data_IF_310244647500
#
_entry.id   IF_310244647500
#
_cell.length_a   1.000
_cell.length_b   1.000
_cell.length_c   1.000
_cell.angle_alpha   90.00
_cell.angle_beta   90.00
_cell.angle_gamma   90.00
#
_symmetry.space_group_name_H-M   'P 1'
#
loop_
_entity.id
_entity.type
_entity.pdbx_description
1 polymer ?
#
# COMPACT_ATOMS: atom_id res chain seq x y z
N UNK A 1 -14.20 -12.76 2.51
CA UNK A 1 -13.32 -12.83 3.37
C UNK A 1 -13.00 -14.42 3.87
N UNK A 2 -13.63 -15.16 3.83
CA UNK A 2 -12.98 -16.61 3.64
C UNK A 2 -11.83 -16.86 3.29
N UNK A 3 -11.71 -16.83 2.15
CA UNK A 3 -10.61 -17.10 0.68
C UNK A 3 -9.17 -16.03 1.46
N UNK A 4 -9.41 -14.70 1.62
CA UNK A 4 -8.42 -14.41 2.41
C UNK A 4 -7.59 -14.67 3.43
N UNK A 5 -8.63 -15.56 4.62
CA UNK A 5 -8.32 -15.39 5.44
C UNK A 5 -7.15 -16.55 5.61
N UNK A 6 -7.14 -17.40 4.66
CA UNK A 6 -6.35 -18.28 4.59
C UNK A 6 -4.90 -17.68 4.00
N UNK A 7 -4.89 -16.47 3.72
CA UNK A 7 -3.86 -15.63 3.22
C UNK A 7 -3.52 -14.43 3.57
N UNK A 8 -4.28 -13.99 4.71
CA UNK A 8 -4.13 -12.77 5.44
C UNK A 8 -3.12 -13.29 6.85
N UNK A 9 -1.98 -13.10 7.20
CA UNK A 9 -1.29 -13.24 8.75
C UNK A 9 -1.13 -12.29 9.65
N UNK A 10 -1.89 -12.04 10.32
CA UNK A 10 -2.48 -10.88 11.24
C UNK A 10 -0.73 -10.43 12.08
N UNK A 11 -0.19 -11.30 12.54
CA UNK A 11 1.42 -11.68 12.88
C UNK A 11 2.61 -10.42 12.30
N UNK A 12 2.28 -10.61 10.62
CA UNK A 12 3.03 -9.81 9.48
C UNK A 12 2.14 -8.29 9.18
N UNK A 13 1.79 -7.58 9.99
CA UNK A 13 1.05 -6.87 9.81
C UNK A 13 2.06 -5.34 10.36
N UNK A 14 2.50 -5.05 9.64
CA UNK A 14 3.64 -4.06 9.75
C UNK A 14 3.37 -2.62 9.25
N UNK A 15 3.32 -1.67 9.82
CA UNK A 15 2.89 -0.11 9.57
C UNK A 15 3.39 0.13 8.82
N UNK A 16 3.32 0.54 7.44
CA UNK A 16 3.71 1.39 6.11
C UNK A 16 3.29 2.13 5.80
N UNK A 17 4.22 3.45 5.12
CA UNK A 17 3.42 4.53 4.69
C UNK A 17 2.10 4.41 4.17
N UNK A 18 1.84 3.43 2.92
CA UNK A 18 1.11 3.12 2.26
C UNK A 18 -0.43 2.78 3.29
N UNK A 19 -0.47 2.05 4.69
CA UNK A 19 -0.91 1.35 5.42
C UNK A 19 -1.28 2.74 5.91
N UNK A 20 -0.82 3.79 6.86
CA UNK A 20 -1.45 4.90 7.18
C UNK A 20 -2.36 5.85 6.62
N UNK A 21 -1.67 5.83 5.02
CA UNK A 21 -2.31 6.81 4.18
C UNK A 21 -3.55 5.92 3.67
N UNK A 22 -3.74 4.88 3.84
CA UNK A 22 -5.14 4.23 3.52
C UNK A 22 -5.65 4.12 4.77
N UNK A 23 -5.77 4.02 5.95
CA UNK A 23 -6.22 4.36 6.73
C UNK A 23 -6.78 5.99 7.43
N UNK A 24 -5.66 7.22 6.52
CA UNK A 24 -6.17 8.19 6.59
C UNK A 24 -7.27 8.82 5.43
N UNK A 25 -7.55 7.94 4.60
CA UNK A 25 -8.48 7.91 3.64
C UNK A 25 -9.65 7.34 3.55
N UNK A 26 -9.74 6.08 4.61
CA UNK A 26 -10.96 5.33 4.63
C UNK A 26 -11.69 5.76 6.43
N UNK A 27 -10.56 6.45 6.96
CA UNK A 27 -11.29 6.22 8.44
C UNK A 27 -11.18 7.64 8.68
N UNK A 28 -11.89 8.40 9.19
CA UNK A 28 -11.93 9.71 9.83
C UNK A 28 -11.37 9.87 11.43
N UNK A 29 -11.90 8.55 11.80
CA UNK A 29 -11.13 8.36 13.66
C UNK A 29 -9.87 8.18 13.42
N UNK A 30 -9.08 7.79 12.22
CA UNK A 30 -7.62 8.12 12.99
C UNK A 30 -6.97 9.05 12.04
N UNK A 31 -7.76 10.25 11.35
CA UNK A 31 -7.76 11.24 10.93
C UNK A 31 -7.56 12.07 12.18
N UNK A 32 -9.26 11.78 12.90
CA UNK A 32 -9.07 12.64 14.05
C UNK A 32 -8.21 12.82 15.60
N UNK A 33 -7.61 11.08 15.17
CA UNK A 33 -6.77 11.36 16.14
C UNK A 33 -5.53 11.59 16.27
N UNK A 34 -4.96 11.59 14.72
CA UNK A 34 -3.26 12.15 14.10
C UNK A 34 -3.73 13.76 14.59
N UNK A 35 -4.77 14.22 14.21
CA UNK A 35 -4.90 16.14 14.12
C UNK A 35 -4.93 16.42 16.26
N UNK A 36 -5.74 15.67 17.30
CA UNK A 36 -5.70 16.27 17.96
C UNK A 36 -4.01 15.65 18.75
N UNK A 37 -3.39 14.55 18.78
CA UNK A 37 -2.03 14.32 18.98
C UNK A 37 -0.90 15.06 18.57
N UNK A 38 -1.09 15.62 17.01
CA UNK A 38 -0.31 16.67 16.71
C UNK A 38 -0.40 17.91 17.15
N UNK A 39 -1.43 18.73 17.18
CA UNK A 39 -2.27 19.35 18.30
C UNK A 39 -1.54 19.37 20.07
N UNK A 40 -1.43 18.40 20.57
CA UNK A 40 -0.98 18.58 21.87
C UNK A 40 0.68 18.43 22.02
N UNK A 41 1.37 17.64 20.97
CA UNK A 41 2.61 17.41 21.21
C UNK A 41 3.11 18.86 20.88
N UNK A 42 2.25 19.58 19.84
CA UNK A 42 3.12 21.16 19.37
C UNK A 42 3.03 21.84 20.55
N UNK A 43 1.53 22.09 21.44
CA UNK A 43 1.45 23.35 22.36
C UNK A 43 2.20 22.93 23.13
N UNK A 44 2.91 21.27 23.60
CA UNK A 44 3.89 21.20 24.62
C UNK A 44 5.59 21.86 24.04
N UNK A 45 5.61 21.36 22.68
CA UNK A 45 7.00 22.19 22.20
C UNK A 45 6.60 23.89 22.40
N UNK A 46 5.39 24.55 22.06
CA UNK A 46 5.80 25.99 21.84
C UNK A 46 5.41 26.54 23.70
N UNK A 47 5.11 25.58 24.55
CA UNK A 47 5.58 26.15 25.73
C UNK A 47 6.97 26.02 26.23
N UNK A 48 7.60 24.84 25.71
CA UNK A 48 8.79 24.61 26.37
C UNK A 48 9.59 25.79 25.58
N UNK A 49 9.74 25.71 23.98
CA UNK A 49 10.29 26.80 23.68
C UNK A 49 9.77 28.68 24.10
N UNK A 50 8.91 28.69 24.56
CA UNK A 50 8.71 29.76 25.10
C UNK A 50 9.55 30.41 26.42
N UNK A 51 10.28 29.31 27.12
CA UNK A 51 11.47 29.46 27.94
C UNK A 51 12.69 29.75 27.35
N UNK A 52 12.74 29.51 26.54
CA UNK A 52 14.04 29.53 26.01
C UNK A 52 13.82 30.47 24.63
N UNK A 53 13.34 31.14 24.39
CA UNK A 53 13.14 32.29 23.10
C UNK A 53 12.44 33.13 23.18
N UNK A 54 12.60 33.98 24.28
CA UNK A 54 12.24 35.42 24.58
C UNK A 54 11.77 36.21 23.50
N UNK A 55 13.11 36.24 22.61
CA UNK A 55 12.32 37.16 21.43
C UNK A 55 11.86 37.08 20.42
N UNK A 56 11.17 35.60 20.66
CA UNK A 56 10.08 35.45 19.33
C UNK A 56 8.84 35.59 20.31
N UNK A 57 8.78 35.60 21.50
CA UNK A 57 7.77 35.65 22.39
C UNK A 57 6.12 36.03 21.94
N UNK A 58 6.34 36.90 20.95
CA UNK A 58 4.84 37.48 20.18
C UNK A 58 4.29 36.28 19.34
N UNK A 59 5.71 35.75 18.13
CA UNK A 59 5.27 34.74 17.27
C UNK A 59 4.28 33.35 18.12
N UNK A 60 5.53 32.73 19.21
CA UNK A 60 5.23 31.53 19.74
C UNK A 60 3.77 31.73 20.34
N UNK A 61 3.34 32.92 20.72
CA UNK A 61 2.24 33.25 21.47
C UNK A 61 1.27 33.39 20.61
N UNK A 62 1.32 33.75 19.60
CA UNK A 62 0.23 33.90 18.20
C UNK A 62 0.08 32.49 17.99
N UNK A 63 0.87 31.86 17.81
CA UNK A 63 1.14 30.09 17.50
C UNK A 63 0.25 29.35 18.74
N UNK A 64 0.32 29.46 20.00
CA UNK A 64 0.21 28.67 20.75
C UNK A 64 -1.94 29.12 21.04
N UNK A 65 -1.76 30.33 21.11
CA UNK A 65 -2.75 30.87 21.05
C UNK A 65 -4.00 30.73 20.31
N UNK A 66 -3.62 30.21 18.66
CA UNK A 66 -4.27 29.84 17.34
C UNK A 66 -4.78 28.46 17.55
N UNK A 67 -4.01 27.48 18.20
CA UNK A 67 -4.06 25.96 18.56
C UNK A 67 -5.02 25.81 19.66
N UNK A 68 -4.42 26.84 20.48
CA UNK A 68 -5.08 26.34 21.85
C UNK A 68 -7.03 26.59 21.54
N UNK A 69 -7.38 27.66 20.56
CA UNK A 69 -8.63 28.08 20.29
C UNK A 69 -9.49 27.21 19.64
N UNK A 70 -8.42 26.20 19.14
CA UNK A 70 -8.58 24.95 18.56
C UNK A 70 -9.24 23.68 19.13
N UNK A 71 -10.63 23.62 18.92
CA UNK A 71 -11.81 22.55 19.35
C UNK A 71 -11.04 20.91 19.72
N UNK A 72 -10.93 20.07 20.35
CA UNK A 72 -10.47 18.75 19.86
C UNK A 72 -11.65 18.62 18.84
N UNK A 73 -11.45 17.76 17.69
CA UNK A 73 -12.32 16.80 16.88
C UNK A 73 -12.76 15.83 17.08
N UNK A 74 -13.98 15.88 16.59
CA UNK A 74 -14.62 14.90 16.44
C UNK A 74 -14.96 14.43 15.33
N UNK A 75 -15.87 12.82 15.10
CA UNK A 75 -16.22 12.93 13.92
C UNK A 75 -17.11 13.50 13.80
N UNK A 76 -18.32 14.05 14.25
CA UNK A 76 -19.41 15.26 14.29
C UNK A 76 -19.48 16.38 13.82
N UNK A 77 -18.11 17.20 14.08
CA UNK A 77 -17.41 18.21 14.09
C UNK A 77 -16.26 18.04 13.08
N UNK A 78 -16.24 16.85 12.35
CA UNK A 78 -14.70 16.93 10.94
C UNK A 78 -14.83 17.57 10.44
N UNK A 79 -16.11 17.93 9.58
CA UNK A 79 -16.43 18.86 8.43
C UNK A 79 -15.65 20.04 8.62
N UNK A 80 -16.13 20.55 9.98
CA UNK A 80 -15.72 21.97 10.60
C UNK A 80 -13.94 21.96 11.10
N UNK A 81 -13.45 20.59 11.36
CA UNK A 81 -12.02 21.00 11.57
C UNK A 81 -11.50 20.48 10.30
N UNK A 82 -12.10 20.30 9.15
CA UNK A 82 -11.30 20.19 7.78
C UNK A 82 -10.87 21.72 7.39
N UNK A 83 -11.99 22.35 7.60
CA UNK A 83 -11.91 24.48 6.96
C UNK A 83 -11.13 24.88 8.03
N UNK A 84 -11.23 24.37 9.58
CA UNK A 84 -10.09 24.64 10.45
C UNK A 84 -8.98 24.51 10.08
N UNK A 85 -8.47 23.18 9.57
CA UNK A 85 -7.19 23.14 9.24
C UNK A 85 -6.44 23.55 8.02
N UNK A 86 -7.74 24.07 7.26
CA UNK A 86 -7.02 24.84 6.20
C UNK A 86 -6.49 26.57 6.78
N UNK A 87 -7.41 27.32 7.58
CA UNK A 87 -7.63 27.88 8.19
C UNK A 87 -5.73 28.15 9.04
N UNK A 88 -6.03 27.00 9.99
CA UNK A 88 -4.41 27.26 10.48
C UNK A 88 -3.60 26.63 9.30
N UNK A 89 -3.19 25.97 8.30
CA UNK A 89 -2.00 26.42 7.44
C UNK A 89 -2.09 27.43 6.85
N UNK A 90 -3.22 28.23 6.50
CA UNK A 90 -2.51 29.58 6.00
C UNK A 90 -2.27 30.28 7.01
N UNK A 91 -2.59 30.70 7.86
CA UNK A 91 -1.82 30.78 8.97
C UNK A 91 -0.10 30.96 9.56
N UNK A 92 -0.22 29.55 9.19
CA UNK A 92 1.13 29.09 9.32
C UNK A 92 2.21 29.38 8.28
N UNK A 93 1.54 29.27 7.28
CA UNK A 93 2.72 29.94 6.06
C UNK A 93 2.67 31.38 6.16
N UNK A 94 2.00 32.27 6.19
CA UNK A 94 2.02 33.49 6.33
C UNK A 94 3.11 33.80 6.91
N UNK A 95 3.19 32.94 8.48
CA UNK A 95 3.58 33.53 9.60
C UNK A 95 5.54 32.90 9.36
N UNK A 96 5.27 31.74 8.87
CA UNK A 96 7.02 31.18 8.34
C UNK A 96 6.96 31.77 7.31
N UNK A 97 6.74 32.11 6.09
CA UNK A 97 7.48 32.72 5.52
C UNK A 97 7.83 34.61 5.67
N UNK A 98 7.10 34.78 7.15
CA UNK A 98 8.00 35.98 7.13
C UNK A 98 9.20 35.99 8.03
N UNK A 99 9.13 34.69 9.33
CA UNK A 99 10.24 33.93 9.67
C UNK A 99 11.46 33.73 8.57
N UNK A 100 11.07 33.04 7.49
CA UNK A 100 12.08 32.77 6.26
C UNK A 100 12.61 34.39 6.01
N UNK A 101 11.52 34.90 5.75
CA UNK A 101 12.62 36.23 5.03
C UNK A 101 13.21 36.68 5.64
N UNK A 102 13.36 37.06 6.87
CA UNK A 102 13.83 37.58 8.54
C UNK A 102 15.11 36.88 8.42
N UNK A 103 15.28 35.18 8.32
CA UNK A 103 16.39 34.70 8.10
C UNK A 103 16.98 34.43 7.09
N UNK A 104 16.95 35.10 5.93
CA UNK A 104 17.69 35.40 4.76
C UNK A 104 17.98 36.92 4.86
N UNK A 105 17.10 37.77 5.36
CA UNK A 105 18.12 39.44 5.60
C UNK A 105 19.04 39.10 6.76
N UNK A 106 18.89 38.28 7.63
CA UNK A 106 20.18 38.02 8.82
C UNK A 106 21.41 37.14 7.76
N UNK A 107 21.04 36.46 6.86
CA UNK A 107 22.31 35.85 6.10
C UNK A 107 23.01 36.78 5.35
N UNK A 108 22.13 37.48 4.67
CA UNK A 108 22.65 38.44 3.96
C UNK A 108 23.55 39.45 4.25
N UNK A 109 23.17 39.57 6.06
CA UNK A 109 23.96 40.64 6.57
C UNK A 109 25.48 39.97 7.07
N UNK A 110 25.46 38.68 6.98
CA UNK A 110 26.87 37.94 8.01
C UNK A 110 28.10 38.70 6.75
N UNK A 111 27.51 39.30 5.31
CA UNK A 111 28.78 39.42 4.53
C UNK A 111 29.48 40.30 4.98
N UNK A 112 29.26 40.82 5.77
CA UNK A 112 29.98 42.52 6.06
C UNK A 112 29.99 42.45 7.70
N UNK A 113 30.19 41.64 8.30
CA UNK A 113 30.31 41.48 10.27
C UNK A 113 31.52 41.28 10.04
N UNK A 114 31.81 41.94 11.66
CA UNK A 114 32.96 41.52 12.39
C UNK A 114 32.43 40.17 13.10
N UNK A 115 33.86 39.45 13.85
CA UNK A 115 33.30 38.38 14.63
C UNK A 115 32.25 37.85 15.66
N UNK A 116 32.12 39.00 16.29
CA UNK A 116 31.34 38.93 17.53
C UNK A 116 29.80 38.60 16.94
N UNK A 117 29.63 40.03 15.95
CA UNK A 117 28.04 40.31 15.47
C UNK A 117 27.39 39.10 14.66
N UNK A 118 28.48 38.57 13.97
CA UNK A 118 28.54 37.37 12.80
C UNK A 118 28.18 36.21 14.42
N UNK A 119 28.63 35.79 15.24
CA UNK A 119 28.35 34.55 15.78
C UNK A 119 26.71 35.00 16.67
N UNK A 120 26.68 36.13 16.72
CA UNK A 120 25.22 36.73 17.39
C UNK A 120 24.17 36.69 16.42
N UNK A 121 24.51 36.64 14.94
CA UNK A 121 23.28 36.45 14.14
C UNK A 121 23.19 35.08 13.74
N UNK A 122 24.27 33.65 13.85
CA UNK A 122 24.38 32.96 13.21
C UNK A 122 23.49 31.95 14.53
N UNK A 123 23.55 32.37 15.74
CA UNK A 123 22.50 32.08 16.98
C UNK A 123 21.17 32.44 16.45
N UNK A 124 21.21 33.66 16.40
CA UNK A 124 19.37 33.78 15.77
C UNK A 124 18.97 32.96 14.33
N UNK A 125 19.95 32.63 13.32
CA UNK A 125 19.18 32.34 12.55
C UNK A 125 19.00 30.84 12.94
N UNK A 126 20.16 30.03 13.42
CA UNK A 126 19.41 29.05 14.28
C UNK A 126 18.36 28.95 14.79
N UNK A 127 17.69 29.87 16.15
CA UNK A 127 16.92 29.89 16.89
C UNK A 127 15.72 30.21 15.47
N UNK A 128 15.61 30.66 14.88
CA UNK A 128 14.21 30.98 13.17
C UNK A 128 14.50 29.72 12.83
N UNK A 129 15.53 28.79 12.60
CA UNK A 129 15.67 27.65 11.61
C UNK A 129 15.07 26.76 12.95
N UNK A 130 15.12 26.68 14.42
CA UNK A 130 14.17 25.48 15.19
C UNK A 130 12.64 25.92 15.09
N UNK A 131 12.27 27.23 15.06
CA UNK A 131 11.21 27.53 15.25
C UNK A 131 10.02 27.23 13.72
N UNK A 132 11.02 27.84 12.54
CA UNK A 132 10.91 26.86 11.19
C UNK A 132 10.51 25.58 11.10
N UNK A 133 11.06 24.55 12.10
CA UNK A 133 11.08 22.91 12.06
C UNK A 133 10.25 22.49 12.97
N UNK A 134 9.75 23.75 14.03
CA UNK A 134 8.52 22.99 14.55
C UNK A 134 7.18 23.46 13.92
N UNK A 135 7.37 24.57 12.66
CA UNK A 135 5.75 24.71 12.49
C UNK A 135 5.71 24.15 11.20
N UNK A 136 6.75 23.47 10.46
CA UNK A 136 7.01 22.47 9.47
C UNK A 136 6.31 21.29 9.44
N UNK A 137 5.79 20.67 10.65
CA UNK A 137 4.59 19.39 10.98
C UNK A 137 3.78 19.51 11.75
N UNK A 138 2.86 20.70 11.67
CA UNK A 138 1.80 21.11 12.18
C UNK A 138 0.89 21.35 11.45
N UNK A 139 -0.29 19.99 11.77
CA UNK A 139 -1.62 20.12 11.15
C UNK A 139 -1.10 18.44 10.20
N UNK A 140 -2.32 18.67 9.07
CA UNK A 140 -2.14 17.63 8.42
C UNK A 140 -1.46 18.22 6.98
N UNK A 141 -0.36 17.44 6.24
CA UNK A 141 0.41 18.02 4.95
C UNK A 141 -0.83 17.90 4.02
N UNK A 142 -0.35 18.62 2.72
CA UNK A 142 -1.49 19.03 1.59
C UNK A 142 -1.55 17.60 1.22
N UNK A 143 -0.86 16.34 1.40
CA UNK A 143 -1.36 14.71 0.81
C UNK A 143 -2.35 14.32 1.68
N UNK A 144 -2.08 14.02 3.19
CA UNK A 144 -2.93 13.86 4.00
C UNK A 144 -4.53 14.50 3.78
N UNK A 145 -4.30 16.23 3.45
CA UNK A 145 -5.77 16.63 3.41
C UNK A 145 -6.64 16.16 1.96
N UNK A 146 -5.61 15.77 0.89
CA UNK A 146 -5.97 15.39 -0.20
C UNK A 146 -6.63 14.00 -0.22
N UNK A 147 -5.85 12.99 1.08
CA UNK A 147 -6.77 12.01 0.96
C UNK A 147 -8.01 11.81 1.94
N UNK A 148 -7.74 12.96 2.72
CA UNK A 148 -9.65 12.89 3.43
C UNK A 148 -10.50 13.36 2.30
N UNK A 149 -10.21 14.64 1.64
CA UNK A 149 -11.41 15.59 0.29
C UNK A 149 -11.62 14.37 -0.46
N UNK A 150 -10.49 13.34 -1.14
CA UNK A 150 -10.76 12.63 -2.17
C UNK A 150 -11.48 11.67 -1.78
N UNK A 151 -12.56 11.36 -2.80
CA UNK A 151 -13.27 9.71 -3.07
C UNK A 151 -13.08 8.74 -3.46
N UNK A 152 -11.43 8.77 -4.50
CA UNK A 152 -11.21 7.72 -4.83
C UNK A 152 -9.60 7.82 -4.57
N UNK A 153 -9.27 6.60 -3.92
CA UNK A 153 -7.49 6.21 -4.17
C UNK A 153 -7.15 5.30 -4.88
N UNK A 154 -6.09 5.61 -6.10
CA UNK A 154 -5.28 4.31 -6.52
C UNK A 154 -4.20 4.23 -5.94
N UNK A 155 -4.07 2.49 -5.23
CA UNK A 155 -3.07 2.16 -5.24
C UNK A 155 -1.89 1.38 -6.11
N UNK A 156 -0.54 1.48 -6.62
CA UNK A 156 0.11 0.53 -7.34
C UNK A 156 1.38 -0.03 -6.69
N UNK A 157 1.83 -0.61 -7.34
CA UNK A 157 3.30 -1.29 -6.89
C UNK A 157 3.67 -2.95 -7.90
N UNK A 158 4.90 -2.94 -7.31
CA UNK A 158 5.40 -3.99 -8.24
C UNK A 158 4.84 -5.20 -7.01
N UNK A 159 4.58 -6.18 -8.00
CA UNK A 159 4.34 -7.89 -7.31
C UNK A 159 5.18 -7.73 -6.24
N UNK A 160 4.14 -8.52 -4.99
CA UNK A 160 5.17 -9.04 -3.92
C UNK A 160 4.79 -7.83 -3.14
N UNK A 161 4.83 -6.43 -2.78
CA UNK A 161 4.62 -5.34 -2.25
C UNK A 161 3.56 -5.17 -0.79
N UNK A 162 2.48 -6.12 -0.68
CA UNK A 162 1.87 -6.47 0.46
C UNK A 162 0.36 -5.16 -0.27
N UNK A 163 -0.06 -5.47 -1.78
CA UNK A 163 -1.06 -4.12 -1.81
C UNK A 163 -2.51 -5.29 -0.78
N UNK A 164 -2.49 -6.56 -1.29
CA UNK A 164 -3.61 -7.34 -0.68
C UNK A 164 -3.63 -7.24 0.63
N UNK A 165 -2.85 -7.44 1.46
CA UNK A 165 -2.38 -7.91 2.86
C UNK A 165 -3.21 -6.02 2.96
N UNK A 166 -2.40 -5.22 2.79
CA UNK A 166 -2.93 -3.65 3.35
C UNK A 166 -4.32 -3.74 3.13
N UNK A 167 -5.10 -4.09 1.84
CA UNK A 167 -6.56 -4.07 1.32
C UNK A 167 -7.67 -5.15 2.69
N UNK A 168 -7.08 -6.25 3.26
CA UNK A 168 -7.44 -7.43 3.94
C UNK A 168 -6.89 -6.78 5.55
N UNK A 169 -6.32 -6.39 6.17
CA UNK A 169 -5.89 -5.70 6.94
C UNK A 169 -7.05 -4.59 7.54
N UNK A 170 -7.08 -3.60 6.21
CA UNK A 170 -7.78 -1.99 6.82
C UNK A 170 -9.72 -3.01 6.90
N UNK A 171 -10.27 -3.91 5.84
CA UNK A 171 -11.09 -4.88 5.88
C UNK A 171 -11.30 -5.75 7.07
N UNK A 172 -10.27 -6.07 7.70
CA UNK A 172 -10.51 -7.02 9.08
C UNK A 172 -10.96 -6.04 10.14
N UNK A 173 -9.94 -4.66 10.39
CA UNK A 173 -10.40 -3.79 11.11
C UNK A 173 -11.61 -3.33 10.79
N UNK A 174 -12.07 -2.82 9.98
CA UNK A 174 -13.79 -2.36 9.84
C UNK A 174 -14.83 -3.40 10.07
N UNK A 175 -14.70 -4.69 9.98
CA UNK A 175 -15.36 -5.74 10.53
C UNK A 175 -15.24 -6.42 12.21
N UNK A 176 -14.16 -5.60 12.68
CA UNK A 176 -13.88 -6.31 13.81
C UNK A 176 -14.51 -4.92 14.57
N UNK A 177 -14.47 -3.46 14.23
CA UNK A 177 -15.49 -2.32 15.17
C UNK A 177 -16.74 -2.52 14.52
N UNK A 178 -17.21 -3.55 13.84
CA UNK A 178 -18.98 -3.67 13.78
C UNK A 178 -18.68 -2.37 12.39
N UNK A 179 -17.99 -1.92 11.61
CA UNK A 179 -18.45 -0.79 10.55
C UNK A 179 -18.62 -1.74 9.35
N UNK A 180 -18.76 -0.68 8.30
CA UNK A 180 -19.72 -1.39 6.89
C UNK A 180 -18.06 -1.23 6.16
N UNK A 181 -17.82 -1.98 5.15
CA UNK A 181 -16.80 -2.01 4.27
C UNK A 181 -17.39 -3.31 3.51
N UNK A 182 -16.72 -3.38 1.73
CA UNK A 182 -16.81 -4.36 0.84
C UNK A 182 -15.65 -4.25 0.28
N UNK A 183 -14.70 -5.72 0.40
CA UNK A 183 -13.66 -6.29 -0.09
C UNK A 183 -14.19 -7.05 -1.64
N UNK A 184 -13.62 -6.31 -2.83
CA UNK A 184 -13.58 -7.35 -3.99
C UNK A 184 -12.19 -7.10 -4.64
N UNK A 185 -11.97 -8.97 -4.99
CA UNK A 185 -11.12 -9.25 -5.41
C UNK A 185 -11.48 -9.29 -7.32
N UNK A 186 -10.72 -8.15 -7.81
CA UNK A 186 -10.76 -8.52 -9.31
C UNK A 186 -10.66 -9.93 -10.19
N UNK A 187 -9.41 -10.90 -9.83
CA UNK A 187 -9.69 -12.07 -10.20
C UNK A 187 -10.54 -12.87 -10.05
N UNK A 188 -11.88 -12.70 -10.03
CA UNK A 188 -13.28 -13.58 -10.01
C UNK A 188 -13.74 -12.44 -11.07
N UNK A 189 -13.35 -11.96 -11.71
CA UNK A 189 -14.52 -10.93 -12.88
C UNK A 189 -13.59 -11.77 -14.44
N UNK A 190 -14.17 -12.95 -14.99
CA UNK A 190 -13.93 -13.92 -15.72
C UNK A 190 -14.49 -13.52 -17.33
N UNK A 191 -15.58 -12.63 -17.67
CA UNK A 191 -16.15 -12.67 -18.66
C UNK A 191 -16.32 -11.77 -19.27
N UNK A 192 -16.89 -11.49 -20.49
CA UNK A 192 -16.91 -10.31 -21.12
C UNK A 192 -17.96 -9.24 -20.89
N UNK A 193 -18.82 -9.57 -19.85
CA UNK A 193 -19.99 -9.09 -19.29
C UNK A 193 -19.60 -7.97 -18.35
N UNK A 194 -20.34 -6.62 -18.45
CA UNK A 194 -19.82 -5.46 -17.70
C UNK A 194 -19.91 -5.71 -16.53
N UNK A 195 -18.62 -5.25 -15.71
CA UNK A 195 -17.74 -4.87 -14.40
C UNK A 195 -19.01 -5.32 -13.14
N UNK A 196 -20.04 -4.30 -13.83
CA UNK A 196 -20.53 -3.78 -12.34
C UNK A 196 -21.66 -5.25 -12.49
N UNK A 197 -22.10 -5.17 -13.58
CA UNK A 197 -22.75 -7.24 -13.34
C UNK A 197 -22.15 -8.30 -12.52
N UNK A 198 -20.53 -8.32 -12.84
CA UNK A 198 -19.93 -9.72 -12.68
C UNK A 198 -19.56 -9.07 -11.06
N UNK A 199 -19.85 -7.44 -10.64
CA UNK A 199 -19.25 -7.20 -8.89
C UNK A 199 -20.21 -7.55 -8.48
N UNK A 200 -21.99 -7.97 -9.19
CA UNK A 200 -23.25 -7.90 -8.26
C UNK A 200 -23.24 -9.23 -8.30
N UNK A 201 -23.11 -9.81 -9.29
CA UNK A 201 -22.95 -11.51 -8.97
C UNK A 201 -22.38 -11.91 -7.73
N UNK A 202 -20.95 -11.37 -7.73
CA UNK A 202 -19.72 -11.72 -6.49
C UNK A 202 -20.57 -11.38 -5.12
N UNK A 203 -21.12 -10.22 -5.14
CA UNK A 203 -21.62 -9.63 -3.87
C UNK A 203 -23.37 -10.82 -3.78
N UNK A 204 -23.47 -11.28 -4.41
CA UNK A 204 -24.83 -12.31 -4.75
C UNK A 204 -26.03 -11.17 -4.53
N UNK A 205 -26.00 -10.21 -5.27
CA UNK A 205 -27.19 -9.39 -5.01
C UNK A 205 -27.92 -8.90 -6.18
N UNK A 206 -29.06 -8.68 -6.25
CA UNK A 206 -30.16 -8.74 -7.12
C UNK A 206 -30.76 -7.26 -7.72
N UNK A 207 -29.75 -6.54 -7.62
CA UNK A 207 -30.28 -5.03 -8.11
C UNK A 207 -28.64 -4.55 -8.68
N UNK A 208 -28.97 -3.45 -9.35
CA UNK A 208 -27.44 -2.72 -9.93
C UNK A 208 -26.64 -2.20 -9.00
N UNK A 209 -25.58 -1.85 -9.72
CA UNK A 209 -24.20 -1.32 -8.56
C UNK A 209 -24.52 -0.25 -8.47
N UNK A 210 -25.43 0.75 -8.97
CA UNK A 210 -25.79 2.22 -8.54
C UNK A 210 -26.27 2.08 -7.16
N UNK A 211 -27.21 0.99 -7.08
CA UNK A 211 -28.17 1.10 -5.89
C UNK A 211 -27.31 0.33 -4.97
N UNK A 212 -26.24 -0.35 -4.95
CA UNK A 212 -25.24 -0.66 -3.61
C UNK A 212 -24.49 0.50 -3.59
N UNK A 213 -24.18 1.37 -4.04
CA UNK A 213 -23.42 2.73 -3.96
C UNK A 213 -24.62 3.60 -3.37
N UNK A 214 -25.81 3.66 -3.30
CA UNK A 214 -26.99 4.72 -2.99
C UNK A 214 -26.64 4.05 -1.34
N UNK A 215 -27.10 2.48 -1.02
CA UNK A 215 -27.08 1.87 -0.13
C UNK A 215 -26.02 2.44 0.48
N UNK A 216 -25.08 2.24 0.14
CA UNK A 216 -23.38 2.64 0.93
C UNK A 216 -23.70 4.17 1.58
N UNK A 217 -23.94 5.18 0.39
CA UNK A 217 -24.07 6.79 1.02
C UNK A 217 -25.08 6.81 2.05
N UNK A 218 -26.41 6.00 2.12
CA UNK A 218 -27.22 6.17 3.35
C UNK A 218 -27.15 5.76 4.19
N UNK A 219 -26.40 4.16 4.29
CA UNK A 219 -25.49 4.44 5.93
C UNK A 219 -24.18 4.90 5.86
N UNK A 220 -23.91 5.30 5.61
CA UNK A 220 -22.71 6.25 5.78
C UNK A 220 -22.85 8.06 6.26
N UNK A 221 -24.49 8.14 5.74
CA UNK A 221 -25.17 9.33 6.31
C UNK A 221 -25.56 9.24 7.42
N UNK A 222 -26.31 7.63 7.69
CA UNK A 222 -26.66 7.47 9.20
C UNK A 222 -25.56 7.41 10.65
N UNK A 223 -24.68 6.78 10.04
CA UNK A 223 -23.72 6.47 10.74
C UNK A 223 -22.95 7.70 10.80
N UNK A 224 -22.50 8.70 10.31
CA UNK A 224 -21.61 9.83 10.08
C UNK A 224 -20.42 9.33 9.84
N UNK A 225 -20.02 8.04 8.78
CA UNK A 225 -18.64 7.46 8.78
C UNK A 225 -18.55 7.58 7.49
N UNK A 226 -17.45 6.84 6.84
CA UNK A 226 -16.91 6.43 5.50
C UNK A 226 -17.73 5.43 5.18
N UNK A 227 -18.08 4.87 4.34
CA UNK A 227 -18.17 3.12 4.14
C UNK A 227 -17.19 2.82 2.92
N UNK A 228 -16.03 2.46 3.03
CA UNK A 228 -15.45 1.90 1.59
C UNK A 228 -15.31 0.79 1.30
N UNK A 229 -15.24 0.70 -0.30
CA UNK A 229 -15.11 -0.24 -1.28
C UNK A 229 -13.83 -0.38 -1.58
N UNK A 230 -12.94 -1.24 -1.24
CA UNK A 230 -11.54 -1.86 -2.16
C UNK A 230 -12.08 -3.05 -3.27
N UNK A 231 -11.44 -3.12 -4.38
CA UNK A 231 -11.22 -3.69 -5.40
C UNK A 231 -9.55 -3.83 -5.51
N UNK A 232 -9.07 -5.14 -4.72
CA UNK A 232 -7.72 -5.12 -4.95
C UNK A 232 -8.06 -6.23 -6.05
N UNK A 233 -6.03 -6.08 -6.86
CA UNK A 233 -5.66 -6.15 -7.85
C UNK A 233 -6.15 -6.22 -9.25
N UNK A 234 -6.68 -5.18 -9.67
CA UNK A 234 -7.55 -5.25 -10.99
C UNK A 234 -6.70 -5.88 -12.70
N UNK A 235 -5.25 -5.83 -12.13
CA UNK A 235 -4.55 -6.57 -13.37
C UNK A 235 -4.92 -8.04 -12.89
N UNK A 236 -5.33 -8.91 -12.44
CA UNK A 236 -5.72 -10.27 -11.80
C UNK A 236 -7.16 -10.36 -12.82
N UNK A 237 -7.47 -9.27 -13.30
CA UNK A 237 -9.52 -9.59 -14.35
C UNK A 237 -8.92 -10.40 -15.51
N UNK A 238 -9.65 -10.95 -15.89
CA UNK A 238 -9.18 -11.98 -17.67
C UNK A 238 -9.16 -10.48 -18.51
N UNK A 239 -10.00 -9.55 -18.50
CA UNK A 239 -9.77 -8.49 -19.57
C UNK A 239 -9.79 -7.34 -18.97
N UNK A 240 -8.37 -6.48 -18.39
CA UNK A 240 -7.78 -5.63 -18.24
C UNK A 240 -8.26 -3.91 -18.39
N UNK A 241 -8.42 -4.38 -20.07
CA UNK A 241 -9.79 -3.42 -20.62
C UNK A 241 -10.64 -2.81 -20.53
N UNK A 242 -11.17 -3.86 -19.52
CA UNK A 242 -12.72 -3.61 -19.17
C UNK A 242 -12.79 -2.47 -17.98
N UNK A 243 -11.85 -2.05 -17.28
CA UNK A 243 -11.24 -1.63 -15.79
C UNK A 243 -11.40 0.05 -16.68
N UNK A 244 -10.67 -0.08 -17.73
CA UNK A 244 -11.03 1.50 -18.73
C UNK A 244 -11.99 1.78 -19.25
N UNK A 245 -13.07 1.10 -19.31
CA UNK A 245 -14.66 1.38 -19.66
C UNK A 245 -15.43 1.80 -18.49
N UNK A 246 -15.10 1.05 -17.08
CA UNK A 246 -15.83 1.24 -16.06
C UNK A 246 -15.71 1.93 -15.20
N UNK A 247 -14.21 2.38 -14.82
CA UNK A 247 -13.39 3.33 -14.38
C UNK A 247 -14.14 4.31 -13.86
N UNK A 248 -13.83 5.06 -15.03
CA UNK A 248 -14.76 6.66 -15.02
C UNK A 248 -16.09 6.68 -14.90
N UNK A 249 -17.19 6.01 -15.19
CA UNK A 249 -18.04 5.78 -14.47
C UNK A 249 -18.50 5.58 -13.02
N UNK A 250 -17.81 4.36 -12.46
CA UNK A 250 -17.64 3.80 -10.94
C UNK A 250 -17.16 5.28 -10.49
N UNK A 251 -16.04 6.11 -11.01
CA UNK A 251 -15.46 7.16 -10.11
C UNK A 251 -16.36 8.29 -10.26
N UNK A 252 -16.98 8.71 -11.19
CA UNK A 252 -18.12 9.93 -11.00
C UNK A 252 -19.16 9.54 -10.35
N UNK A 253 -19.76 8.24 -10.36
CA UNK A 253 -21.05 7.97 -9.07
C UNK A 253 -20.10 7.99 -7.72
N UNK A 254 -19.31 7.59 -7.26
CA UNK A 254 -18.44 7.91 -6.14
C UNK A 254 -17.89 8.87 -6.06
N UNK A 255 -17.35 9.72 -6.71
CA UNK A 255 -17.32 11.61 -6.89
C UNK A 255 -18.50 12.31 -6.35
N UNK A 256 -19.69 11.93 -6.77
CA UNK A 256 -21.05 12.56 -5.89
C UNK A 256 -21.80 12.22 -4.64
N UNK A 257 -20.91 10.87 -4.11
CA UNK A 257 -21.22 10.36 -2.61
C UNK A 257 -20.36 11.32 -1.96
N UNK A 258 -21.20 11.73 -0.38
CA UNK A 258 -20.43 12.44 0.60
C UNK A 258 -19.21 11.01 1.21
N UNK A 259 -20.03 9.75 1.50
CA UNK A 259 -19.36 9.40 2.73
C UNK A 259 -18.88 8.00 2.15
N UNK A 260 -19.29 7.88 0.75
CA UNK A 260 -18.45 6.35 0.04
C UNK A 260 -16.92 6.34 -0.52
N UNK A 261 -16.34 5.93 -0.15
CA UNK A 261 -15.15 5.86 -0.84
C UNK A 261 -14.13 4.51 -1.53
N UNK A 262 -13.43 4.89 -2.44
CA UNK A 262 -13.34 3.88 -3.52
C UNK A 262 -11.72 3.80 -3.46
N UNK A 263 -10.97 2.48 -2.79
CA UNK A 263 -9.89 2.27 -2.82
C UNK A 263 -9.44 0.95 -4.00
N UNK A 264 -8.80 1.43 -5.01
CA UNK A 264 -8.50 0.56 -5.71
C UNK A 264 -7.20 0.15 -5.38
N UNK A 265 -6.69 -1.19 -6.28
CA UNK A 265 -4.91 -1.87 -6.32
C UNK A 265 -4.93 -2.51 -7.83
N UNK A 266 -3.40 -2.48 -8.27
CA UNK A 266 -3.11 -2.98 -9.10
C UNK A 266 -1.37 -2.74 -9.44
N UNK A 267 -0.81 -3.89 -9.85
CA UNK A 267 0.45 -3.53 -10.22
C UNK A 267 1.01 -2.81 -11.48
N UNK A 268 2.10 -1.69 -11.17
CA UNK A 268 2.12 -0.37 -11.40
C UNK A 268 2.64 -0.94 -13.28
N UNK A 269 3.13 -1.76 -13.81
CA UNK A 269 3.26 -2.59 -15.03
C UNK A 269 1.78 -2.81 -16.04
N UNK A 270 0.95 -2.78 -15.46
CA UNK A 270 -0.42 -2.80 -15.45
C UNK A 270 -1.49 -1.64 -16.48
N UNK A 271 -0.88 -0.36 -15.36
CA UNK A 271 -1.31 0.91 -15.18
C UNK A 271 -2.43 1.45 -16.75
N UNK A 272 -1.02 1.26 -17.78
CA UNK A 272 -1.30 1.73 -19.29
C UNK A 272 -3.17 0.84 -19.86
N UNK A 273 -3.11 -0.42 -19.38
CA UNK A 273 -4.12 -1.50 -19.49
C UNK A 273 -5.07 -1.19 -18.72
N UNK A 274 -5.31 -0.95 -17.51
CA UNK A 274 -6.15 -1.00 -16.53
C UNK A 274 -6.75 0.86 -16.60
N UNK A 275 -5.77 1.73 -16.65
CA UNK A 275 -6.44 3.34 -16.59
C UNK A 275 -6.51 3.65 -18.20
N UNK A 276 -7.24 5.19 -18.23
CA UNK A 276 -7.67 5.38 -19.25
C UNK A 276 -6.38 6.63 -19.06
N UNK A 277 -5.88 7.33 -20.07
CA UNK A 277 -5.16 8.37 -20.45
C UNK A 277 -5.48 9.30 -19.31
N UNK A 278 -6.69 9.40 -18.84
CA UNK A 278 -7.10 10.66 -18.37
C UNK A 278 -6.69 10.75 -17.25
N UNK A 279 -7.26 9.55 -16.86
CA UNK A 279 -6.64 9.11 -14.91
C UNK A 279 -5.73 8.53 -14.59
N UNK A 280 -4.06 8.28 -15.92
CA UNK A 280 -2.98 7.80 -15.56
C UNK A 280 -2.23 9.21 -15.00
N UNK A 281 -2.26 10.89 -15.19
CA UNK A 281 -1.55 11.76 -14.60
C UNK A 281 -2.11 12.23 -13.61
N UNK A 282 -1.90 12.04 -12.08
CA UNK A 282 -2.34 13.04 -11.06
C UNK A 282 -2.47 14.52 -11.35
N UNK A 283 -2.03 15.09 -12.09
CA UNK A 283 -2.15 16.68 -12.20
C UNK A 283 -3.45 16.92 -12.87
N UNK A 284 -4.32 15.77 -13.71
CA UNK A 284 -5.42 16.03 -14.19
C UNK A 284 -6.50 15.38 -13.48
N UNK A 285 -6.46 15.26 -12.30
CA UNK A 285 -7.06 14.65 -11.52
C UNK A 285 -6.98 14.87 -9.86
N UNK A 286 -7.64 16.39 -9.74
CA UNK A 286 -7.17 16.67 -8.15
C UNK A 286 -8.23 15.69 -6.99
N UNK A 287 -9.45 15.64 -7.82
CA UNK A 287 -10.29 14.79 -6.72
C UNK A 287 -9.82 12.94 -6.51
N UNK A 288 -8.53 12.41 -7.28
CA UNK A 288 -8.10 10.96 -6.68
C UNK A 288 -6.72 11.21 -6.44
N UNK A 289 -6.16 10.57 -4.99
CA UNK A 289 -5.41 10.54 -4.42
C UNK A 289 -4.27 9.58 -5.06
N UNK A 290 -3.26 9.20 -5.29
CA UNK A 290 -2.29 7.97 -6.09
C UNK A 290 -1.56 7.56 -4.84
N UNK A 291 -1.59 6.62 -4.73
CA UNK A 291 -0.02 5.94 -3.63
C UNK A 291 0.73 5.05 -4.31
N UNK A 292 2.39 5.17 -4.04
CA UNK A 292 2.85 3.94 -4.62
C UNK A 292 3.26 2.99 -3.55
N UNK A 293 3.04 1.70 -3.86
CA UNK A 293 3.40 0.83 -2.44
C UNK A 293 4.50 0.33 -3.16
N UNK A 294 5.68 0.97 -1.81
CA UNK A 294 7.01 -0.16 -2.51
C UNK A 294 7.20 -1.23 -1.63
N UNK A 295 6.37 -1.79 -1.11
CA UNK A 295 7.23 -2.65 0.35
C UNK A 295 6.77 -2.25 2.00
N UNK A 296 8.09 -2.21 2.44
CA UNK A 296 8.29 -1.63 3.66
C UNK A 296 9.02 -0.62 4.27
N UNK A 297 9.68 -0.42 3.22
CA UNK A 297 10.12 1.33 3.00
C UNK A 297 10.92 1.24 4.50
N UNK A 298 11.02 2.11 5.07
CA UNK A 298 11.50 2.88 5.90
C UNK A 298 11.44 1.62 7.60
N UNK A 299 10.30 0.87 7.50
CA UNK A 299 9.88 0.07 8.09
C UNK A 299 10.64 -1.16 8.05
N UNK A 300 11.38 -1.28 7.39
CA UNK A 300 12.09 -2.70 6.39
C UNK A 300 12.98 -3.21 8.14
N UNK A 301 13.34 -2.74 8.99
CA UNK A 301 13.78 -3.01 10.03
C UNK A 301 13.03 -3.81 10.91
N UNK A 302 11.91 -3.10 11.05
CA UNK A 302 10.77 -3.44 12.23
C UNK A 302 10.47 -5.15 11.62
N UNK A 303 9.84 -5.16 10.30
CA UNK A 303 9.60 -6.14 9.46
C UNK A 303 10.19 -7.32 9.64
N UNK A 304 11.92 -7.04 9.37
CA UNK A 304 12.60 -7.80 9.60
C UNK A 304 12.59 -8.64 10.94
N UNK A 305 12.74 -7.98 12.09
CA UNK A 305 12.81 -8.52 13.43
C UNK A 305 11.65 -8.85 13.55
N UNK A 306 10.16 -8.47 13.43
CA UNK A 306 9.02 -9.27 13.28
C UNK A 306 8.90 -10.90 12.73
N UNK A 307 9.02 -10.73 11.38
CA UNK A 307 9.02 -11.88 10.82
C UNK A 307 10.31 -13.18 11.28
N UNK A 308 11.69 -12.41 11.75
CA UNK A 308 12.54 -13.53 12.06
C UNK A 308 12.23 -13.98 13.84
N UNK A 309 11.47 -13.36 14.63
CA UNK A 309 11.12 -13.16 15.90
C UNK A 309 10.40 -14.92 15.27
N UNK A 310 9.07 -14.64 14.32
CA UNK A 310 8.37 -15.00 14.08
C UNK A 310 8.97 -16.89 13.79
N UNK A 311 9.82 -16.70 12.92
CA UNK A 311 10.65 -18.17 12.21
C UNK A 311 11.39 -18.47 13.35
N UNK A 312 11.48 -17.78 14.47
CA UNK A 312 12.86 -18.19 15.51
C UNK A 312 14.47 -18.10 14.61
N UNK A 313 14.50 -17.63 13.52
CA UNK A 313 15.91 -17.17 12.91
C UNK A 313 16.57 -15.73 13.70
N UNK A 314 17.51 -16.45 14.12
CA UNK A 314 18.91 -15.71 14.93
C UNK A 314 19.89 -15.46 13.87
N UNK A 315 19.74 -13.88 13.29
CA UNK A 315 20.51 -13.74 12.64
C UNK A 315 21.07 -12.22 12.79
N UNK A 316 22.56 -11.87 12.55
CA UNK A 316 23.20 -10.35 13.48
C UNK A 316 22.62 -9.68 12.37
N UNK A 317 21.90 -8.29 13.11
CA UNK A 317 20.73 -7.65 12.37
C UNK A 317 21.80 -6.41 11.61
N UNK A 318 23.33 -6.76 11.62
CA UNK A 318 24.47 -5.56 10.72
C UNK A 318 24.35 -5.89 9.42
N UNK A 319 23.84 -7.25 8.94
CA UNK A 319 23.87 -8.10 7.31
C UNK A 319 22.46 -7.36 7.08
N UNK A 320 21.47 -6.47 7.24
CA UNK A 320 20.42 -6.07 6.98
C UNK A 320 20.02 -5.57 5.67
N UNK A 321 21.32 -4.16 5.45
CA UNK A 321 21.37 -3.21 4.90
C UNK A 321 21.77 -3.46 3.37
N UNK A 322 22.27 -4.71 3.06
CA UNK A 322 22.52 -5.34 1.98
C UNK A 322 21.76 -5.95 1.33
N UNK A 323 20.02 -6.51 2.09
CA UNK A 323 19.77 -7.74 1.02
C UNK A 323 18.53 -6.44 1.42
N UNK A 324 16.96 -6.73 -0.37
CA UNK A 324 16.53 -6.21 -0.49
C UNK A 324 14.78 -7.09 0.22
N UNK A 325 15.08 -7.01 1.57
CA UNK A 325 13.88 -7.29 2.41
C UNK A 325 12.70 -6.42 2.51
N UNK A 326 13.22 -5.12 1.84
CA UNK A 326 12.00 -4.74 1.54
C UNK A 326 10.65 -4.74 0.90
N UNK A 327 10.83 -5.74 -0.01
CA UNK A 327 10.11 -6.79 -0.24
C UNK A 327 9.36 -7.43 0.11
N UNK A 328 8.10 -7.93 1.31
CA UNK A 328 7.36 -8.41 1.63
C UNK A 328 7.25 -10.03 0.86
N UNK A 329 7.37 -10.04 -0.12
CA UNK A 329 7.06 -11.63 -0.41
C UNK A 329 8.63 -12.04 -0.34
N UNK A 330 9.64 -11.40 -0.56
CA UNK A 330 11.38 -11.77 -0.31
C UNK A 330 11.27 -12.38 0.72
N UNK A 331 11.04 -11.65 1.68
CA UNK A 331 11.27 -11.74 3.43
C UNK A 331 10.59 -12.87 3.57
N UNK A 332 8.81 -13.13 3.44
CA UNK A 332 8.58 -14.18 3.11
C UNK A 332 8.93 -15.72 2.82
N UNK A 333 9.50 -15.37 1.65
CA UNK A 333 9.96 -16.68 1.15
C UNK A 333 11.14 -17.09 1.35
N UNK A 334 12.10 -16.01 2.02
CA UNK A 334 13.66 -16.26 2.65
C UNK A 334 13.15 -17.06 4.08
N UNK A 335 12.48 -16.64 4.87
CA UNK A 335 12.08 -16.98 6.07
C UNK A 335 11.80 -18.16 6.53
N UNK A 336 11.09 -18.69 5.49
CA UNK A 336 9.78 -19.89 4.99
C UNK A 336 10.89 -21.18 4.73
N UNK A 337 11.90 -20.65 3.99
CA UNK A 337 12.97 -21.67 3.51
C UNK A 337 14.21 -21.32 4.11
N UNK A 338 14.29 -20.47 5.18
CA UNK A 338 15.86 -20.48 6.08
C UNK A 338 16.40 -21.94 6.33
N UNK A 339 17.71 -21.81 6.45
CA UNK A 339 18.91 -22.99 6.63
C UNK A 339 19.65 -22.62 7.69
N UNK A 340 20.28 -21.70 8.33
CA UNK A 340 21.40 -21.18 8.48
C UNK A 340 22.04 -19.90 8.18
N UNK A 341 22.11 -20.05 6.23
CA UNK A 341 22.65 -19.24 5.73
C UNK A 341 22.68 -17.82 5.17
N UNK A 342 23.51 -17.11 4.86
CA UNK A 342 22.99 -15.44 4.21
C UNK A 342 22.24 -15.66 3.03
N UNK A 343 21.36 -14.51 2.94
CA UNK A 343 20.33 -14.54 2.42
C UNK A 343 21.42 -14.34 0.48
N UNK A 344 20.67 -15.14 0.13
CA UNK A 344 21.36 -15.44 -1.01
C UNK A 344 20.02 -15.63 -2.34
N UNK A 345 19.02 -14.63 -3.79
CA UNK A 345 17.98 -14.79 -3.99
C UNK A 345 18.29 -16.38 -4.76
N UNK A 346 19.64 -16.44 -6.24
CA UNK A 346 19.41 -17.31 -6.71
C UNK A 346 19.12 -18.80 -5.54
N UNK A 347 20.27 -18.74 -4.77
CA UNK A 347 19.68 -20.42 -3.38
C UNK A 347 18.54 -20.38 -2.61
N UNK A 348 18.07 -19.47 -2.84
CA UNK A 348 16.55 -19.14 -2.44
C UNK A 348 15.65 -19.79 -3.68
N UNK A 349 15.42 -19.54 -4.58
CA UNK A 349 14.67 -20.34 -5.47
C UNK A 349 15.46 -21.80 -5.77
N UNK A 350 16.65 -22.00 -5.80
CA UNK A 350 16.89 -22.99 -5.77
C UNK A 350 16.62 -24.07 -4.94
N UNK A 351 16.36 -23.74 -3.68
CA UNK A 351 16.02 -24.66 -2.56
C UNK A 351 14.12 -24.29 -2.34
N UNK A 352 13.58 -23.50 -2.82
CA UNK A 352 11.58 -23.30 -3.10
C UNK A 352 11.69 -24.29 -4.31
N UNK A 353 12.37 -24.38 -5.17
CA UNK A 353 12.23 -25.49 -6.23
C UNK A 353 12.84 -26.78 -5.95
N UNK A 354 13.72 -27.18 -5.16
CA UNK A 354 14.25 -28.30 -4.65
C UNK A 354 13.12 -28.84 -3.77
N UNK A 355 12.48 -27.81 -2.91
CA UNK A 355 11.11 -28.39 -2.04
C UNK A 355 9.91 -28.90 -2.71
N UNK A 356 9.77 -28.43 -3.95
CA UNK A 356 8.28 -28.75 -4.76
C UNK A 356 8.83 -29.39 -5.36
N UNK A 357 10.33 -30.10 -5.88
CA UNK A 357 10.59 -31.50 -6.45
C UNK A 357 10.21 -32.24 -5.67
N UNK A 358 10.76 -32.47 -4.37
CA UNK A 358 10.28 -33.55 -3.25
C UNK A 358 8.82 -33.46 -3.04
N UNK A 359 7.93 -32.30 -2.56
CA UNK A 359 6.90 -32.10 -2.72
C UNK A 359 6.21 -33.29 -3.87
N UNK A 360 6.31 -32.80 -4.51
CA UNK A 360 5.69 -33.26 -5.88
C UNK A 360 6.27 -35.00 -5.81
N UNK A 361 7.21 -35.51 -5.84
CA UNK A 361 7.70 -37.23 -5.78
C UNK A 361 6.48 -37.96 -5.05
N UNK A 362 6.67 -36.65 -3.29
CA UNK A 362 5.95 -37.49 -2.16
C UNK A 362 4.21 -37.96 -2.76
N UNK A 363 4.01 -36.53 -3.02
CA UNK A 363 2.39 -36.57 -4.15
C UNK A 363 1.80 -37.63 -5.00
N UNK A 364 2.90 -38.00 -6.10
CA UNK A 364 3.09 -38.24 -7.39
C UNK A 364 4.11 -39.81 -7.40
N UNK A 365 4.14 -40.57 -6.19
CA UNK A 365 5.51 -41.51 -6.26
C UNK A 365 5.32 -42.43 -7.61
N UNK A 366 4.30 -42.92 -7.65
CA UNK A 366 4.31 -43.84 -8.71
C UNK A 366 4.51 -43.52 -10.02
N UNK A 367 4.11 -42.51 -10.63
CA UNK A 367 4.63 -41.24 -11.69
C UNK A 367 6.04 -41.07 -11.66
N UNK A 368 6.75 -41.06 -10.86
CA UNK A 368 7.90 -40.84 -10.80
C UNK A 368 8.69 -42.15 -10.62
N UNK A 369 8.64 -43.27 -10.03
CA UNK A 369 9.28 -44.16 -9.93
C UNK A 369 8.49 -45.28 -11.55
N UNK A 370 8.08 -44.92 -11.83
CA UNK A 370 7.44 -45.54 -13.32
C UNK A 370 8.02 -45.48 -14.48
N UNK A 371 8.47 -44.05 -14.04
CA UNK A 371 9.36 -42.99 -15.17
C UNK A 371 10.88 -43.15 -15.07
N UNK A 372 11.39 -43.75 -13.64
CA UNK A 372 13.27 -44.05 -13.36
C UNK A 372 13.21 -42.29 -12.73
N UNK A 373 12.19 -41.51 -12.51
CA UNK A 373 13.15 -40.34 -12.15
C UNK A 373 13.05 -40.71 -10.31
N UNK A 374 14.44 -39.41 -10.16
CA UNK A 374 14.65 -39.06 -8.74
C UNK A 374 14.81 -37.72 -8.67
N UNK A 375 15.16 -37.66 -7.16
CA UNK A 375 15.21 -36.63 -6.77
C UNK A 375 16.71 -35.40 -7.41
N UNK A 376 17.11 -35.94 -8.06
CA UNK A 376 18.30 -35.01 -8.68
C UNK A 376 17.56 -34.80 -10.35
N UNK A 377 16.92 -35.00 -10.78
CA UNK A 377 16.25 -34.72 -12.10
C UNK A 377 15.57 -34.02 -12.32
N UNK A 378 15.59 -33.03 -11.08
CA UNK A 378 14.87 -31.64 -11.08
C UNK A 378 13.93 -31.36 -11.60
N UNK A 379 12.75 -32.24 -12.20
CA UNK A 379 11.30 -32.02 -12.89
C UNK A 379 11.31 -30.52 -12.53
N UNK A 380 10.63 -30.07 -11.57
CA UNK A 380 9.81 -28.60 -11.18
C UNK A 380 10.93 -27.53 -11.81
N UNK A 381 11.95 -28.01 -11.38
CA UNK A 381 13.27 -26.67 -11.90
C UNK A 381 13.22 -26.34 -13.56
N UNK A 382 13.00 -27.97 -14.11
CA UNK A 382 13.30 -28.32 -15.50
C UNK A 382 11.98 -27.37 -15.82
N UNK A 383 10.95 -27.51 -15.84
CA UNK A 383 9.53 -27.49 -16.07
C UNK A 383 9.16 -25.97 -16.17
N UNK A 384 9.84 -24.93 -14.94
CA UNK A 384 10.04 -23.95 -14.82
C UNK A 384 10.66 -23.06 -15.75
N UNK A 385 11.95 -23.45 -15.75
CA UNK A 385 12.85 -23.13 -17.09
C UNK A 385 12.36 -22.97 -18.58
N UNK A 386 11.85 -24.28 -18.35
CA UNK A 386 10.58 -23.97 -19.84
C UNK A 386 9.62 -23.45 -20.50
N UNK A 387 8.79 -23.05 -19.60
CA UNK A 387 7.94 -22.21 -19.08
C UNK A 387 8.61 -20.61 -19.01
N UNK A 388 9.66 -20.48 -18.47
CA UNK A 388 9.75 -19.44 -18.58
C UNK A 388 10.53 -18.51 -19.95
N UNK A 389 11.36 -19.93 -20.53
CA UNK A 389 11.87 -19.55 -21.81
C UNK A 389 10.54 -19.72 -22.93
N UNK A 390 9.81 -20.50 -22.60
CA UNK A 390 8.62 -19.74 -24.13
C UNK A 390 7.93 -18.15 -23.59
N UNK A 391 8.05 -18.16 -22.15
CA UNK A 391 7.34 -16.87 -21.96
C UNK A 391 8.30 -15.74 -22.34
N UNK A 392 9.49 -15.28 -22.11
CA UNK A 392 10.56 -14.81 -22.75
C UNK A 392 10.69 -14.57 -24.31
N UNK A 393 10.75 -15.52 -25.05
CA UNK A 393 10.54 -15.74 -26.40
C UNK A 393 9.41 -15.03 -27.26
N UNK A 394 8.49 -15.36 -26.49
CA UNK A 394 6.53 -14.93 -27.03
C UNK A 394 6.44 -13.57 -26.99
N UNK A 395 7.34 -13.23 -25.53
CA UNK A 395 7.09 -11.21 -25.28
C UNK A 395 5.99 -11.44 -24.34
N UNK A 396 5.65 -12.83 -23.54
CA UNK A 396 4.68 -12.94 -22.87
C UNK A 396 4.74 -12.57 -21.24
N UNK A 397 3.37 -12.51 -20.71
CA UNK A 397 3.57 -12.44 -19.44
C UNK A 397 3.65 -13.66 -18.54
N UNK A 398 2.46 -14.45 -19.21
CA UNK A 398 2.20 -16.57 -18.93
C UNK A 398 2.18 -16.57 -20.13
N UNK A 399 1.56 -17.87 -19.51
CA UNK A 399 1.54 -19.44 -20.86
C UNK A 399 -0.02 -19.74 -20.39
N UNK A 400 -0.04 -19.32 -22.00
CA UNK A 400 -1.59 -19.93 -22.22
C UNK A 400 -1.58 -21.72 -21.85
N UNK A 401 -2.67 -22.19 -21.84
CA UNK A 401 -3.21 -23.41 -21.17
C UNK A 401 -2.87 -24.30 -22.85
N UNK A 402 -2.89 -23.79 -23.87
CA UNK A 402 -2.58 -24.40 -24.76
C UNK A 402 -1.07 -24.40 -25.29
N UNK A 403 -0.15 -23.68 -25.26
CA UNK A 403 1.24 -23.30 -25.31
C UNK A 403 1.67 -24.28 -24.25
N UNK A 404 1.01 -24.15 -22.90
CA UNK A 404 1.55 -25.44 -21.60
C UNK A 404 1.44 -26.60 -22.20
N UNK A 405 0.16 -27.03 -22.60
CA UNK A 405 0.34 -28.40 -23.12
C UNK A 405 1.26 -28.81 -24.12
N UNK A 406 1.19 -28.12 -25.16
CA UNK A 406 2.22 -28.10 -26.06
C UNK A 406 4.02 -27.87 -26.45
N UNK A 407 4.40 -27.53 -24.84
CA UNK A 407 5.85 -27.82 -24.40
C UNK A 407 6.57 -28.87 -24.41
N UNK A 408 7.38 -29.28 -25.23
CA UNK A 408 7.93 -30.11 -25.71
C UNK A 408 8.55 -31.45 -24.20
N UNK A 409 8.69 -30.39 -23.27
CA UNK A 409 9.15 -30.84 -22.14
C UNK A 409 7.80 -32.41 -21.56
N UNK A 410 7.07 -32.15 -21.68
CA UNK A 410 5.46 -33.47 -21.50
C UNK A 410 6.08 -34.22 -22.11
N UNK A 411 6.63 -34.50 -23.39
CA UNK A 411 6.88 -35.61 -24.16
C UNK A 411 8.44 -35.72 -24.20
N UNK A 412 9.19 -35.28 -24.01
CA UNK A 412 10.43 -35.64 -22.81
C UNK A 412 10.57 -36.22 -21.66
N UNK A 413 10.02 -35.35 -21.03
CA UNK A 413 9.83 -36.09 -19.76
C UNK A 413 8.34 -37.40 -19.19
N UNK A 414 7.74 -37.38 -20.31
CA UNK A 414 6.84 -38.91 -20.13
C UNK A 414 6.09 -38.48 -19.06
N UNK A 415 5.71 -37.14 -18.56
CA UNK A 415 4.97 -37.03 -17.30
C UNK A 415 3.43 -36.53 -17.14
N UNK A 416 2.46 -37.16 -16.22
CA UNK A 416 0.81 -36.16 -16.94
C UNK A 416 1.15 -35.20 -16.15
N UNK A 417 0.43 -33.99 -17.20
CA UNK A 417 0.60 -32.96 -17.04
C UNK A 417 -0.38 -32.26 -15.93
N UNK A 418 -1.83 -32.77 -15.55
CA UNK A 418 -2.84 -32.23 -15.12
C UNK A 418 -2.10 -32.34 -13.97
N UNK A 419 -2.21 -33.41 -13.03
CA UNK A 419 -1.64 -33.73 -11.42
C UNK A 419 -0.31 -32.99 -11.28
N UNK A 420 0.41 -32.72 -12.20
CA UNK A 420 2.12 -31.92 -12.04
C UNK A 420 1.30 -30.29 -11.86
N UNK A 421 0.86 -30.03 -12.80
CA UNK A 421 0.45 -28.24 -12.60
C UNK A 421 -1.07 -28.55 -11.34
N UNK A 422 -1.41 -29.10 -10.81
CA UNK A 422 -2.77 -29.07 -9.78
C UNK A 422 -1.10 -28.78 -8.56
N UNK A 423 -0.34 -29.93 -8.30
CA UNK A 423 0.70 -29.88 -7.09
C UNK A 423 1.93 -28.46 -7.07
N UNK A 424 1.67 -27.91 -8.51
CA UNK A 424 2.82 -26.49 -8.12
C UNK A 424 1.60 -25.77 -7.59
N UNK A 425 0.53 -25.58 -8.32
CA UNK A 425 -0.78 -24.92 -8.09
C UNK A 425 -1.11 -25.23 -6.47
N UNK A 426 -0.91 -25.79 -5.94
CA UNK A 426 -1.19 -26.34 -4.29
C UNK A 426 0.44 -25.62 -3.92
N UNK A 427 1.50 -26.02 -4.17
CA UNK A 427 2.86 -25.06 -3.81
C UNK A 427 2.69 -23.34 -3.98
N UNK A 428 2.02 -23.10 -4.88
CA UNK A 428 2.31 -21.33 -4.93
C UNK A 428 3.32 -21.62 -5.88
N UNK A 429 3.97 -22.50 -6.66
CA UNK A 429 4.91 -22.38 -7.74
C UNK A 429 4.06 -21.27 -9.17
N UNK A 430 3.10 -22.41 -9.98
CA UNK A 430 2.62 -21.72 -10.75
C UNK A 430 1.02 -20.92 -10.07
N UNK A 431 0.56 -20.15 -10.78
CA UNK A 431 -0.80 -19.83 -10.45
C UNK A 431 -1.80 -19.99 -11.63
N UNK A 432 -2.73 -20.91 -12.02
CA UNK A 432 -3.47 -20.46 -12.89
C UNK A 432 -4.47 -19.56 -12.67
N UNK A 433 -4.95 -19.11 -13.72
CA UNK A 433 -6.33 -17.33 -13.81
C UNK A 433 -7.38 -18.69 -14.19
N UNK A 434 -8.19 -19.06 -13.56
CA UNK A 434 -8.99 -20.05 -13.95
C UNK A 434 -10.05 -19.00 -15.22
N UNK A 435 -9.44 -18.37 -16.07
CA UNK A 435 -10.64 -17.52 -16.90
C UNK A 435 -9.36 -17.00 -18.00
N UNK A 436 -8.22 -17.71 -18.27
CA UNK A 436 -7.01 -17.76 -19.29
C UNK A 436 -6.99 -19.09 -19.78
N UNK A 437 -8.94 -19.30 -20.40
CA UNK A 437 -8.85 -20.49 -21.58
C UNK A 437 -8.45 -20.27 -22.76
#
# INVERSE_FOLDING_TARGET
FSYLHDRFNESFNIATDASKNLSFFVKDDDAIQCINERKRVLLKKFDQFGYDYHDYSDYINLMRNTLINIEDIDYINFENAFRWQQELQAVLETETNDLAKQKDRLKESLVDCDQYNRYEKEKEIEKIDDLLSLTSNVGLTDFEMSLLSNKVLIIKGEAGTGKSQLFANETAKFISSDRKVLLLLAGFYADSRSLENQIMEQCRLNFDFEKLIDIFESIGEVERRFVPIFIDALNETWNNGLWKQALPRIIKKINDCNYVKLAISFRSEYERQILDNKLINPKNNPNISYIVHNGFENNTEEAVQAFFNHYGIKFPLEYFLEYKFDNPLFLTLYCKNYQGDEPNLPQLYDRILAKADQNLQCSLPDVFKNNGYTEYDRIVYNLIICICSWIVKNGNKYIDKESLIELSFWKEYRLPLQPIIRELEREKILYSYPYLD
#
